data_IF_693496448679
#
_entry.id   IF_693496448679
#
_cell.length_a   1.000
_cell.length_b   1.000
_cell.length_c   1.000
_cell.angle_alpha   90.00
_cell.angle_beta   90.00
_cell.angle_gamma   90.00
#
_symmetry.space_group_name_H-M   'P 1'
#
loop_
_entity.id
_entity.type
_entity.pdbx_description
1 polymer ?
#
# COMPACT_ATOMS: atom_id res chain seq x y z
N UNK A 1 -15.24 5.28 -13.77
CA UNK A 1 -15.45 5.80 -12.56
C UNK A 1 -13.67 6.31 -12.45
N UNK A 2 -14.09 7.43 -10.86
CA UNK A 2 -12.86 7.44 -9.95
C UNK A 2 -12.66 6.35 -9.12
N UNK A 3 -12.48 5.44 -9.13
CA UNK A 3 -12.08 4.04 -8.54
C UNK A 3 -11.16 4.27 -6.98
N UNK A 4 -10.60 5.67 -6.80
CA UNK A 4 -9.85 6.44 -5.76
C UNK A 4 -11.31 7.13 -4.67
N UNK A 5 -12.46 7.12 -5.14
CA UNK A 5 -13.05 7.72 -4.26
C UNK A 5 -13.96 6.30 -3.97
N UNK A 6 -14.56 5.65 -4.58
CA UNK A 6 -15.38 4.48 -4.39
C UNK A 6 -14.41 3.67 -3.24
N UNK A 7 -13.27 3.72 -2.98
CA UNK A 7 -12.56 3.18 -1.96
C UNK A 7 -12.72 3.41 -1.18
N UNK A 8 -13.12 4.78 -0.47
CA UNK A 8 -13.45 5.24 1.02
C UNK A 8 -14.71 5.37 0.81
N UNK A 9 -15.73 5.92 -0.06
CA UNK A 9 -17.15 6.50 0.06
C UNK A 9 -17.73 5.07 -0.14
N UNK A 10 -17.41 3.89 -0.21
CA UNK A 10 -18.40 2.14 -0.04
C UNK A 10 -17.98 1.77 1.19
N UNK A 11 -17.10 2.04 1.83
CA UNK A 11 -16.53 1.49 2.72
C UNK A 11 -16.14 3.37 3.57
N UNK A 12 -16.95 4.09 4.39
CA UNK A 12 -15.99 5.19 5.13
C UNK A 12 -16.11 5.03 6.48
N UNK A 13 -14.77 4.24 7.02
CA UNK A 13 -14.34 3.94 8.25
C UNK A 13 -12.65 4.94 8.47
N UNK A 14 -12.36 4.67 9.22
CA UNK A 14 -11.24 5.53 9.73
C UNK A 14 -10.38 5.13 9.16
N UNK A 15 -10.04 3.71 9.22
CA UNK A 15 -8.99 2.99 8.02
C UNK A 15 -9.01 3.25 6.96
N UNK A 16 -9.97 2.88 6.78
CA UNK A 16 -9.85 3.70 4.84
C UNK A 16 -9.25 5.06 4.38
N UNK A 17 -10.16 5.83 5.29
CA UNK A 17 -9.95 7.26 5.28
C UNK A 17 -7.55 7.00 5.50
N UNK A 18 -7.33 6.73 6.53
CA UNK A 18 -6.28 6.92 6.65
C UNK A 18 -5.07 6.02 5.87
N UNK A 19 -6.16 5.05 4.94
CA UNK A 19 -5.56 4.30 3.80
C UNK A 19 -5.45 4.96 3.02
N UNK A 20 -6.46 6.18 2.38
CA UNK A 20 -6.61 6.48 1.18
C UNK A 20 -5.61 7.53 0.88
N UNK A 21 -5.00 8.26 2.58
CA UNK A 21 -4.33 9.24 2.49
C UNK A 21 -3.04 8.75 2.07
N UNK A 22 -2.57 7.42 2.75
CA UNK A 22 -1.24 6.47 2.54
C UNK A 22 -1.10 6.28 1.05
N UNK A 23 -2.33 5.84 0.76
CA UNK A 23 -1.98 4.49 -0.72
C UNK A 23 -2.08 5.83 -2.23
N UNK A 24 -3.07 7.22 -1.69
CA UNK A 24 -3.43 7.59 -3.29
C UNK A 24 -3.06 9.13 -2.96
N UNK A 25 -2.77 9.53 -1.87
CA UNK A 25 -2.42 11.21 -1.08
C UNK A 25 -0.63 11.40 -2.45
N UNK A 26 -1.00 12.13 -2.70
CA UNK A 26 0.58 12.43 -3.78
C UNK A 26 1.93 12.31 -3.36
N UNK A 27 2.79 12.00 -4.01
CA UNK A 27 4.04 11.74 -3.45
C UNK A 27 5.19 11.68 -4.36
N UNK A 28 4.95 13.36 -3.87
CA UNK A 28 5.86 14.16 -4.40
C UNK A 28 7.54 14.17 -3.31
N UNK A 29 7.01 13.67 -1.82
CA UNK A 29 8.59 13.58 -1.10
C UNK A 29 7.79 12.53 -0.48
N UNK A 30 8.70 12.14 -0.15
CA UNK A 30 8.21 10.62 1.23
C UNK A 30 7.50 11.55 2.55
N UNK A 31 7.41 12.69 2.69
CA UNK A 31 7.21 13.59 4.35
C UNK A 31 6.24 13.15 4.54
N UNK A 32 4.63 12.82 4.03
CA UNK A 32 3.65 11.90 4.22
C UNK A 32 4.05 10.60 4.86
N UNK A 33 4.68 10.29 4.68
CA UNK A 33 5.03 8.80 5.51
C UNK A 33 5.41 8.97 6.85
N UNK A 34 6.38 10.00 6.66
CA UNK A 34 7.68 10.08 8.20
C UNK A 34 6.24 10.91 9.09
N UNK A 35 5.28 11.36 8.54
CA UNK A 35 4.54 12.52 9.12
C UNK A 35 3.75 11.44 9.75
N UNK A 36 2.97 9.91 8.93
CA UNK A 36 2.08 9.25 9.46
C UNK A 36 3.10 8.39 10.71
N UNK A 37 4.12 8.07 10.51
CA UNK A 37 5.08 7.54 11.16
C UNK A 37 5.43 8.14 12.53
N UNK A 38 5.37 9.06 12.80
CA UNK A 38 5.88 9.85 13.53
C UNK A 38 3.91 9.96 14.32
N UNK A 39 3.09 10.16 13.81
CA UNK A 39 1.77 10.27 14.48
C UNK A 39 1.29 8.80 14.71
N UNK A 40 1.89 7.41 14.47
CA UNK A 40 2.27 6.32 15.03
C UNK A 40 2.58 6.20 16.58
N UNK A 41 3.69 6.87 16.71
CA UNK A 41 4.68 6.95 17.58
C UNK A 41 4.43 7.25 18.69
N UNK A 42 3.26 8.80 18.46
CA UNK A 42 2.29 9.75 19.14
C UNK A 42 1.10 8.87 19.67
N UNK A 43 0.91 8.09 19.71
CA UNK A 43 -0.60 7.45 19.77
C UNK A 43 -1.18 7.41 21.29
N UNK A 44 -0.20 7.67 22.20
CA UNK A 44 -0.25 7.98 23.76
C UNK A 44 -0.36 9.29 24.44
N UNK A 45 0.11 10.37 23.15
CA UNK A 45 0.72 11.93 23.83
C UNK A 45 -0.82 12.18 24.15
N UNK A 46 -0.26 13.49 24.47
CA UNK A 46 -1.25 14.27 25.00
C UNK A 46 -1.54 14.98 23.86
N UNK A 47 -3.11 15.62 23.38
CA UNK A 47 -3.99 16.20 22.43
C UNK A 47 -2.75 17.19 21.36
N UNK A 48 -2.39 18.15 21.95
CA UNK A 48 -1.10 19.08 21.69
C UNK A 48 0.32 18.45 21.67
N UNK A 49 0.51 18.08 20.13
CA UNK A 49 1.82 17.92 20.09
C UNK A 49 2.75 19.04 19.58
N UNK A 50 3.68 19.48 19.60
CA UNK A 50 4.20 20.79 19.31
C UNK A 50 5.19 20.11 18.47
N UNK A 51 5.62 21.30 17.58
CA UNK A 51 6.55 21.04 16.61
C UNK A 51 7.84 20.45 16.46
N UNK A 52 8.44 21.16 17.80
CA UNK A 52 9.78 20.72 18.26
C UNK A 52 10.21 19.46 19.20
N UNK A 53 8.81 18.97 19.14
CA UNK A 53 8.54 17.30 20.11
C UNK A 53 8.33 16.69 18.59
N UNK A 54 7.45 16.72 17.69
CA UNK A 54 7.49 15.81 16.23
C UNK A 54 8.29 15.67 15.64
N UNK A 55 9.31 17.25 15.85
CA UNK A 55 10.61 17.00 14.93
C UNK A 55 11.55 16.00 14.72
N UNK A 56 12.09 15.47 16.26
CA UNK A 56 12.84 14.74 16.44
C UNK A 56 12.53 13.05 15.60
N UNK A 57 11.28 12.72 16.04
CA UNK A 57 10.52 11.67 15.66
C UNK A 57 10.51 11.49 13.90
N UNK A 58 9.96 12.73 13.34
CA UNK A 58 9.67 12.87 12.17
C UNK A 58 11.06 13.15 11.21
N UNK A 59 12.20 13.34 11.77
CA UNK A 59 13.44 13.75 10.63
C UNK A 59 14.35 12.18 10.89
N UNK A 60 13.88 11.43 12.30
CA UNK A 60 14.82 10.14 12.18
C UNK A 60 13.88 8.98 11.42
N UNK A 61 12.97 9.26 11.00
CA UNK A 61 13.01 8.18 9.89
C UNK A 61 13.26 8.34 8.80
N UNK A 62 13.26 10.02 8.43
CA UNK A 62 13.78 10.14 6.84
C UNK A 62 14.92 9.65 6.41
N UNK A 63 16.19 10.22 8.08
CA UNK A 63 17.05 9.77 8.31
C UNK A 63 17.71 8.08 7.92
N UNK A 64 16.66 7.68 8.71
CA UNK A 64 16.98 6.08 8.68
C UNK A 64 16.70 5.73 7.34
N UNK A 65 15.87 6.11 6.31
CA UNK A 65 14.99 5.62 4.94
C UNK A 65 16.58 6.59 4.19
N UNK A 66 17.10 7.33 4.47
CA UNK A 66 17.89 8.18 3.44
C UNK A 66 19.57 7.07 3.64
N UNK A 67 19.57 6.60 4.77
CA UNK A 67 20.82 5.73 4.30
C UNK A 67 20.15 4.23 3.83
N UNK A 68 19.42 4.16 3.40
CA UNK A 68 19.37 3.21 2.75
C UNK A 68 18.82 3.38 0.96
N UNK A 69 18.05 4.35 0.80
CA UNK A 69 17.63 5.01 -0.11
C UNK A 69 17.47 6.43 -0.50
N UNK A 70 18.62 6.71 -1.22
CA UNK A 70 18.88 8.75 -1.06
C UNK A 70 18.26 9.53 -1.41
N UNK A 71 17.04 9.14 -2.77
CA UNK A 71 16.27 9.49 -3.37
C UNK A 71 14.75 9.40 -2.30
N UNK A 72 14.92 10.60 -1.89
CA UNK A 72 13.31 10.58 -1.13
C UNK A 72 12.40 11.92 -1.45
N UNK A 73 12.72 12.35 -2.69
CA UNK A 73 11.72 13.19 -3.20
C UNK A 73 11.99 13.12 -4.86
N UNK A 74 11.09 13.76 -5.43
CA UNK A 74 11.01 13.83 -6.65
C UNK A 74 11.86 14.94 -7.82
N UNK A 75 11.82 15.87 -6.23
CA UNK A 75 12.92 17.41 -6.89
C UNK A 75 13.71 16.95 -6.80
N UNK A 76 14.80 17.58 -7.74
CA UNK A 76 16.78 17.45 -7.44
C UNK A 76 16.96 17.59 -6.37
N UNK A 77 17.08 19.26 -5.74
CA UNK A 77 17.18 19.73 -4.62
C UNK A 77 16.26 19.95 -3.20
N UNK A 78 16.37 19.33 -2.39
CA UNK A 78 15.48 20.05 -1.07
C UNK A 78 16.58 20.16 0.53
N UNK A 79 16.35 21.37 0.53
CA UNK A 79 17.16 22.18 1.52
C UNK A 79 17.08 20.81 2.76
N UNK A 80 16.03 20.56 3.03
CA UNK A 80 15.31 19.46 4.49
C UNK A 80 16.10 18.71 4.47
N UNK A 81 16.21 17.53 3.12
CA UNK A 81 16.80 16.24 3.06
C UNK A 81 18.25 16.14 2.98
N UNK A 82 18.81 17.79 2.57
CA UNK A 82 20.08 17.82 2.69
C UNK A 82 20.86 18.05 4.01
N UNK A 83 19.64 18.24 4.50
CA UNK A 83 20.37 18.60 6.06
C UNK A 83 20.28 17.43 6.98
N UNK A 84 19.25 16.33 6.92
CA UNK A 84 18.98 15.32 7.24
C UNK A 84 20.33 14.16 6.31
N UNK A 85 21.17 14.27 5.11
CA UNK A 85 22.14 13.82 5.00
C UNK A 85 23.61 14.51 5.47
N UNK A 86 23.25 15.46 5.76
CA UNK A 86 24.10 15.91 6.50
C UNK A 86 24.40 15.26 7.83
N UNK A 87 23.24 15.15 8.81
CA UNK A 87 23.10 14.37 9.87
C UNK A 87 23.70 13.46 10.16
N UNK A 88 23.43 12.26 8.94
CA UNK A 88 23.23 11.18 8.49
C UNK A 88 25.42 11.06 8.48
N UNK A 89 26.18 12.02 7.66
CA UNK A 89 27.51 12.54 7.71
C UNK A 89 28.03 12.66 9.15
N UNK A 90 27.27 13.01 10.06
CA UNK A 90 27.83 13.57 11.07
C UNK A 90 28.37 15.08 10.96
N UNK A 91 27.88 15.89 10.20
CA UNK A 91 28.42 17.10 10.01
C UNK A 91 27.36 17.94 10.65
N UNK A 92 26.43 17.73 10.76
CA UNK A 92 25.07 18.59 11.66
C UNK A 92 24.67 17.96 12.64
N UNK A 93 24.72 18.54 14.18
CA UNK A 93 23.91 18.02 15.45
C UNK A 93 22.73 18.01 15.63
N UNK A 94 22.20 17.14 16.32
CA UNK A 94 20.77 16.63 16.55
C UNK A 94 19.81 17.92 16.68
N UNK A 95 20.49 19.04 18.21
CA UNK A 95 19.84 20.12 17.97
C UNK A 95 20.07 21.14 16.27
N UNK A 96 20.64 20.79 15.89
CA UNK A 96 20.21 21.53 14.45
C UNK A 96 19.51 21.10 13.50
N UNK A 97 19.12 19.81 13.43
CA UNK A 97 18.29 19.05 12.30
C UNK A 97 17.23 18.90 13.34
N UNK A 98 16.85 19.20 14.45
CA UNK A 98 15.36 19.64 14.96
C UNK A 98 14.89 20.75 14.52
N UNK A 99 16.16 21.89 15.05
CA UNK A 99 15.91 23.39 14.03
C UNK A 99 15.07 23.57 12.68
N UNK A 100 16.13 22.71 11.77
CA UNK A 100 15.84 22.84 10.06
C UNK A 100 14.57 21.62 10.00
N UNK A 101 14.20 20.81 11.21
CA UNK A 101 13.03 20.01 10.48
C UNK A 101 11.93 20.77 10.95
N UNK A 102 11.68 21.62 11.99
CA UNK A 102 10.67 22.66 12.39
C UNK A 102 10.90 23.37 11.38
N UNK A 103 11.69 24.20 10.89
CA UNK A 103 11.76 25.67 10.02
C UNK A 103 11.22 25.22 8.37
N UNK A 104 11.56 23.70 8.41
CA UNK A 104 11.56 23.42 6.69
C UNK A 104 10.80 22.36 6.52
N UNK A 105 10.64 21.26 7.24
CA UNK A 105 10.29 19.39 7.22
C UNK A 105 8.46 19.98 6.70
N UNK A 106 8.17 20.63 7.79
CA UNK A 106 6.17 20.37 8.07
C UNK A 106 6.04 21.90 7.34
N UNK A 107 6.66 22.60 6.25
CA UNK A 107 5.97 23.54 5.59
C UNK A 107 4.54 23.04 4.63
N UNK A 108 4.97 21.69 4.15
CA UNK A 108 3.56 21.81 3.00
C UNK A 108 3.19 20.25 3.29
N UNK A 109 4.16 19.48 4.34
CA UNK A 109 3.00 18.13 4.71
C UNK A 109 1.83 18.39 5.32
N UNK A 110 1.76 19.23 6.79
CA UNK A 110 0.48 19.34 7.27
C UNK A 110 -0.41 20.02 6.82
N UNK A 111 -0.47 20.63 5.29
CA UNK A 111 -0.85 20.87 5.13
C UNK A 111 -1.79 20.03 3.51
N UNK A 112 -1.02 19.59 3.34
CA UNK A 112 -1.20 18.34 1.87
C UNK A 112 -1.83 17.49 2.81
N UNK A 113 -1.66 16.62 3.97
CA UNK A 113 -1.73 15.22 4.92
C UNK A 113 -2.88 14.68 4.46
N UNK A 114 -4.23 15.64 5.00
CA UNK A 114 -5.66 15.12 4.67
C UNK A 114 -6.59 15.10 3.35
N UNK A 115 -5.30 15.86 2.15
CA UNK A 115 -5.61 16.11 0.52
C UNK A 115 -5.46 14.61 0.09
N UNK A 116 -6.59 14.38 -0.66
CA UNK A 116 -6.24 12.94 -1.72
C UNK A 116 -7.04 13.97 -2.61
N UNK A 117 -6.29 13.49 -3.76
CA UNK A 117 -6.75 13.48 -5.19
C UNK A 117 -7.29 15.04 -5.58
N UNK A 118 -6.79 16.06 -4.92
CA UNK A 118 -7.11 17.45 -4.80
C UNK A 118 -8.55 18.05 -3.74
N UNK A 119 -8.87 17.26 -3.13
CA UNK A 119 -10.19 17.20 -1.69
C UNK A 119 -9.47 16.82 -0.66
N UNK A 120 -10.04 17.55 0.05
CA UNK A 120 -9.60 17.41 1.38
C UNK A 120 -10.69 16.13 1.97
N UNK A 121 -10.10 14.95 3.02
CA UNK A 121 -10.52 13.74 3.48
C UNK A 121 -12.36 14.61 4.21
N UNK A 122 -12.78 13.94 4.36
CA UNK A 122 -14.11 14.22 5.44
C UNK A 122 -13.64 14.07 7.08
N UNK A 123 -12.73 13.47 7.15
CA UNK A 123 -12.14 12.85 8.78
C UNK A 123 -10.99 13.74 8.71
N UNK A 124 -10.35 14.59 9.67
CA UNK A 124 -8.96 14.86 10.05
C UNK A 124 -8.71 13.94 11.03
N UNK A 125 -6.93 13.73 11.17
CA UNK A 125 -6.59 12.79 12.47
C UNK A 125 -5.78 14.28 13.10
N UNK A 126 -5.74 14.84 12.69
CA UNK A 126 -5.15 16.09 13.68
C UNK A 126 -5.70 17.50 13.03
N UNK A 127 -5.29 18.69 13.56
CA UNK A 127 -5.58 20.10 13.67
C UNK A 127 -4.36 20.86 13.48
N UNK A 128 -4.46 21.90 12.54
CA UNK A 128 -3.36 22.40 12.42
C UNK A 128 -3.35 24.09 13.35
N UNK A 129 -2.41 23.64 14.13
CA UNK A 129 -2.29 24.72 15.45
C UNK A 129 -0.91 25.57 15.20
N UNK A 130 -0.27 25.22 13.76
CA UNK A 130 1.40 25.87 14.07
C UNK A 130 1.08 27.30 14.47
N UNK A 131 -0.02 28.64 13.90
CA UNK A 131 0.46 29.81 13.79
C UNK A 131 -0.49 30.22 16.05
N UNK A 132 -1.15 28.89 16.40
CA UNK A 132 -2.10 29.58 17.96
C UNK A 132 -0.60 28.50 18.57
N UNK A 133 -0.53 27.64 18.66
CA UNK A 133 -0.45 26.90 19.67
C UNK A 133 1.12 26.31 19.63
N UNK A 134 1.88 26.55 17.67
CA UNK A 134 3.39 25.84 17.84
C UNK A 134 3.25 24.27 17.43
N UNK A 135 2.36 23.84 17.10
CA UNK A 135 2.29 22.22 17.03
C UNK A 135 0.75 21.44 16.24
N UNK A 136 0.87 20.49 16.10
CA UNK A 136 -0.26 19.86 15.36
C UNK A 136 -1.37 19.08 17.09
N UNK A 137 -2.80 19.72 16.75
CA UNK A 137 -3.31 18.67 17.35
C UNK A 137 -4.34 17.33 17.42
N UNK A 138 -4.14 16.17 17.94
CA UNK A 138 -4.48 15.14 17.75
C UNK A 138 -5.98 15.15 18.07
N UNK A 139 -6.83 14.73 17.09
CA UNK A 139 -8.45 14.21 17.13
C UNK A 139 -8.74 13.16 17.58
N UNK A 140 -10.16 13.42 17.88
CA UNK A 140 -10.94 12.13 18.59
C UNK A 140 -10.89 10.76 17.26
N UNK A 141 -10.48 11.49 16.27
CA UNK A 141 -11.01 10.36 15.02
C UNK A 141 -9.42 10.07 14.66
N UNK A 142 -8.33 10.30 14.91
CA UNK A 142 -6.71 9.56 15.32
C UNK A 142 -6.78 8.60 16.87
N UNK A 143 -7.50 9.03 17.65
CA UNK A 143 -7.36 8.15 19.20
C UNK A 143 -8.37 7.12 18.92
N UNK A 144 -9.46 7.15 18.11
CA UNK A 144 -10.76 5.67 17.94
C UNK A 144 -9.97 4.87 16.58
N UNK A 145 -9.22 5.86 15.74
CA UNK A 145 -8.24 5.20 14.73
C UNK A 145 -6.70 4.36 15.61
N UNK A 146 -6.60 4.68 16.70
CA UNK A 146 -5.33 4.09 17.26
C UNK A 146 -5.87 3.04 18.40
N UNK A 147 -6.99 3.02 18.60
CA UNK A 147 -7.52 2.09 19.35
C UNK A 147 -8.27 0.55 18.53
N UNK A 148 -8.22 1.17 17.03
CA UNK A 148 -8.30 -0.19 16.34
C UNK A 148 -7.31 -1.33 16.12
N UNK A 149 -8.17 -2.98 16.29
CA UNK A 149 -7.01 -3.99 16.00
C UNK A 149 -6.11 -4.13 14.93
N UNK A 150 -6.71 -2.93 13.74
CA UNK A 150 -5.74 -2.81 12.28
C UNK A 150 -4.75 -1.87 12.63
N UNK A 151 -4.18 -1.01 14.02
CA UNK A 151 -3.34 0.13 13.74
C UNK A 151 -2.26 -0.24 13.13
N UNK A 152 -1.84 -1.24 13.90
CA UNK A 152 -0.62 -1.87 13.60
C UNK A 152 -0.24 -2.31 12.26
N UNK A 153 -1.62 -3.10 11.56
CA UNK A 153 -1.28 -3.61 10.13
C UNK A 153 -0.90 -1.82 9.53
N UNK A 154 -1.62 -1.24 9.80
CA UNK A 154 -1.67 0.10 8.94
C UNK A 154 -0.41 1.11 9.15
N UNK A 155 0.71 0.73 10.39
CA UNK A 155 1.91 0.85 10.39
C UNK A 155 2.62 0.16 9.13
N UNK A 156 2.67 -0.97 9.74
CA UNK A 156 3.42 -1.79 8.06
C UNK A 156 2.80 -1.75 6.83
N UNK A 157 1.67 -1.44 6.87
CA UNK A 157 1.18 -1.20 5.33
C UNK A 157 1.84 0.31 5.20
N UNK A 158 1.52 1.32 5.82
CA UNK A 158 2.74 2.88 5.65
C UNK A 158 3.73 3.02 5.09
N UNK A 159 4.73 1.56 6.21
CA UNK A 159 6.33 1.42 5.70
C UNK A 159 6.44 0.51 4.41
N UNK A 160 5.58 -0.19 3.89
CA UNK A 160 5.80 -0.96 3.22
C UNK A 160 5.21 -0.02 1.49
N UNK A 161 4.31 0.84 1.74
CA UNK A 161 4.71 1.74 0.75
C UNK A 161 5.22 2.68 0.42
N UNK A 162 5.82 3.41 1.87
CA UNK A 162 7.15 3.98 1.75
C UNK A 162 8.27 3.06 1.02
N UNK A 163 8.44 2.33 1.02
CA UNK A 163 10.06 1.59 0.64
C UNK A 163 9.85 1.49 -0.92
N UNK A 164 8.17 0.98 -1.24
CA UNK A 164 8.07 0.81 -2.50
C UNK A 164 7.63 1.60 -3.10
N UNK A 165 7.59 3.28 -2.91
CA UNK A 165 7.84 4.19 -3.59
C UNK A 165 9.12 5.14 -3.78
N UNK A 166 10.21 4.84 -2.88
CA UNK A 166 11.56 4.48 -2.87
C UNK A 166 12.05 3.95 -4.14
N UNK A 167 11.93 2.48 -3.92
CA UNK A 167 12.49 1.38 -5.28
C UNK A 167 12.04 2.00 -6.39
N UNK A 168 10.73 2.66 -6.71
CA UNK A 168 10.61 3.17 -7.66
C UNK A 168 11.28 4.37 -8.28
N UNK A 169 11.36 5.59 -7.38
CA UNK A 169 12.37 6.74 -7.52
C UNK A 169 13.85 6.10 -8.05
N UNK A 170 14.12 5.23 -7.17
CA UNK A 170 15.60 4.62 -7.23
C UNK A 170 15.90 3.89 -8.60
N UNK A 171 15.11 3.19 -9.05
CA UNK A 171 15.32 2.51 -10.37
C UNK A 171 14.95 3.63 -11.74
N UNK A 172 14.94 4.72 -11.53
CA UNK A 172 14.55 5.13 -12.69
C UNK A 172 13.61 5.37 -13.68
N UNK A 173 12.80 4.07 -13.37
CA UNK A 173 12.53 2.96 -14.33
C UNK A 173 11.35 4.07 -15.29
N UNK A 174 11.96 4.13 -17.10
CA UNK A 174 10.98 4.07 -17.75
C UNK A 174 9.97 2.86 -17.58
N UNK A 175 8.86 2.93 -18.52
CA UNK A 175 7.72 2.34 -17.72
C UNK A 175 7.95 1.04 -18.90
N UNK A 176 9.03 0.43 -19.18
CA UNK A 176 9.31 -0.71 -20.37
C UNK A 176 9.75 -1.60 -19.77
N UNK A 177 10.52 -1.81 -18.80
CA UNK A 177 11.69 -2.76 -18.53
C UNK A 177 11.41 -3.05 -16.64
N UNK A 178 10.25 -4.24 -16.28
CA UNK A 178 10.63 -4.99 -15.44
C UNK A 178 10.36 -6.62 -15.82
N UNK A 179 10.93 -6.87 -16.50
CA UNK A 179 12.19 -8.27 -16.36
C UNK A 179 13.18 -7.69 -15.14
N UNK A 180 12.58 -7.90 -13.61
CA UNK A 180 13.53 -7.47 -12.68
C UNK A 180 14.35 -8.79 -11.83
N UNK A 181 15.75 -8.97 -12.73
CA UNK A 181 16.34 -9.77 -11.59
C UNK A 181 16.12 -9.35 -10.27
N UNK A 182 16.08 -10.51 -9.12
CA UNK A 182 16.26 -10.44 -7.87
C UNK A 182 17.31 -9.48 -6.85
N UNK A 183 16.06 -8.76 -6.36
CA UNK A 183 16.51 -7.34 -4.91
C UNK A 183 15.93 -7.75 -3.93
N UNK A 184 16.60 -8.62 -3.17
CA UNK A 184 16.69 -9.66 -2.04
C UNK A 184 15.78 -8.48 -0.66
N UNK A 185 15.85 -6.97 -0.93
CA UNK A 185 15.54 -6.23 0.21
C UNK A 185 13.67 -5.76 -0.35
N UNK A 186 13.83 -5.40 -1.80
CA UNK A 186 12.57 -5.49 -2.15
C UNK A 186 11.64 -6.60 -2.41
N UNK A 187 11.21 -6.95 -1.45
CA UNK A 187 10.04 -7.76 -0.80
C UNK A 187 8.93 -8.37 -2.07
N UNK A 188 8.67 -7.16 -3.20
CA UNK A 188 7.55 -6.91 -4.14
C UNK A 188 8.39 -7.13 -5.36
N UNK A 189 9.30 -7.15 -5.41
CA UNK A 189 10.18 -7.33 -6.79
C UNK A 189 9.83 -9.00 -7.74
N UNK A 190 10.38 -10.09 -6.54
CA UNK A 190 10.43 -11.23 -7.42
C UNK A 190 9.59 -11.85 -8.06
N UNK A 191 8.30 -11.63 -8.22
CA UNK A 191 7.11 -11.81 -8.78
C UNK A 191 7.14 -11.62 -10.58
N UNK A 192 7.93 -11.82 -11.04
CA UNK A 192 8.38 -10.98 -12.62
C UNK A 192 9.10 -12.21 -13.63
N UNK A 193 9.58 -13.17 -12.57
CA UNK A 193 9.65 -14.00 -13.33
C UNK A 193 8.78 -15.15 -14.57
N UNK A 194 9.36 -15.35 -15.40
CA UNK A 194 8.69 -16.14 -16.58
C UNK A 194 8.87 -17.85 -16.52
N UNK A 195 9.44 -17.92 -15.28
CA UNK A 195 9.73 -18.99 -15.11
C UNK A 195 8.52 -20.21 -14.89
N UNK A 196 8.70 -21.86 -14.90
CA UNK A 196 7.28 -22.39 -14.72
C UNK A 196 7.64 -22.61 -12.65
N UNK A 197 9.01 -22.36 -12.49
CA UNK A 197 9.08 -22.79 -10.85
C UNK A 197 7.80 -22.04 -10.18
N UNK A 198 7.72 -22.41 -9.07
CA UNK A 198 6.59 -21.35 -8.14
C UNK A 198 8.01 -20.54 -7.58
N UNK A 199 7.21 -19.51 -7.31
CA UNK A 199 8.65 -18.33 -6.65
C UNK A 199 7.35 -17.59 -5.02
N UNK A 200 8.37 -18.14 -4.16
CA UNK A 200 7.60 -17.77 -2.92
C UNK A 200 6.75 -15.79 -2.87
N UNK A 201 5.58 -15.73 -2.51
CA UNK A 201 4.82 -15.01 -2.87
C UNK A 201 4.45 -14.21 -1.45
N UNK A 202 4.96 -14.58 -0.61
CA UNK A 202 4.15 -14.48 1.28
C UNK A 202 4.92 -13.01 1.11
N UNK A 203 5.89 -12.57 0.64
CA UNK A 203 6.39 -11.00 1.17
C UNK A 203 5.14 -10.09 0.28
N UNK A 204 4.60 -10.40 -0.32
CA UNK A 204 3.61 -9.27 -1.08
C UNK A 204 2.76 -8.87 -0.34
N UNK A 205 2.14 -9.58 1.28
CA UNK A 205 1.25 -9.89 2.08
C UNK A 205 1.08 -8.05 2.57
N UNK A 206 1.78 -7.32 2.79
CA UNK A 206 1.72 -6.03 3.57
C UNK A 206 1.53 -4.89 2.93
N UNK A 207 2.24 -5.48 0.90
CA UNK A 207 1.76 -4.19 0.12
C UNK A 207 0.76 -4.86 0.10
N UNK A 208 -0.31 -6.05 -1.11
CA UNK A 208 -1.93 -5.71 -0.82
C UNK A 208 -2.85 -5.87 0.41
N UNK A 209 -2.61 -5.55 1.30
CA UNK A 209 -3.34 -5.37 2.57
C UNK A 209 -4.10 -4.38 2.66
N UNK A 210 -3.85 -3.19 2.57
CA UNK A 210 -3.67 -2.11 2.32
C UNK A 210 -4.80 -1.52 1.08
N UNK A 211 -4.89 -2.18 -0.23
CA UNK A 211 -5.75 -2.54 -1.17
C UNK A 211 -6.76 -3.23 -0.60
N UNK A 212 -6.46 -4.08 -0.27
CA UNK A 212 -7.66 -5.31 0.27
C UNK A 212 -8.35 -4.74 1.70
N UNK A 213 -7.76 -3.39 2.30
CA UNK A 213 -8.58 -3.06 3.21
C UNK A 213 -8.74 -3.82 4.61
N UNK A 214 -7.89 -4.53 4.81
CA UNK A 214 -7.36 -6.13 5.84
C UNK A 214 -8.39 -6.51 5.76
N UNK A 215 -9.02 -6.97 4.91
CA UNK A 215 -10.16 -8.27 4.88
C UNK A 215 -9.60 -9.32 3.74
N UNK A 216 -9.92 -10.83 4.07
CA UNK A 216 -9.63 -11.51 3.18
C UNK A 216 -10.69 -11.22 1.89
N UNK A 217 -10.22 -11.09 0.73
CA UNK A 217 -10.25 -10.98 -0.64
C UNK A 217 -11.94 -11.54 -0.90
N UNK A 218 -12.05 -12.80 -0.62
CA UNK A 218 -13.42 -13.33 -0.79
C UNK A 218 -14.33 -13.64 -0.19
N UNK A 219 -13.95 -13.71 1.73
CA UNK A 219 -15.17 -13.94 2.31
C UNK A 219 -15.40 -12.61 2.85
N UNK A 220 -14.47 -11.52 2.93
CA UNK A 220 -14.52 -9.96 3.47
C UNK A 220 -14.28 -10.38 5.30
N UNK A 221 -13.73 -11.40 5.65
CA UNK A 221 -13.42 -11.61 6.96
C UNK A 221 -12.05 -10.80 7.39
N UNK A 222 -11.93 -10.32 8.73
CA UNK A 222 -10.95 -9.54 8.91
C UNK A 222 -9.93 -10.37 8.87
N UNK A 223 -8.48 -10.09 8.46
CA UNK A 223 -6.95 -10.31 8.62
C UNK A 223 -6.00 -9.42 9.10
N UNK A 224 -5.30 -10.20 9.56
CA UNK A 224 -3.89 -9.26 10.33
C UNK A 224 -2.96 -9.71 9.82
N UNK A 225 -1.85 -8.71 9.17
CA UNK A 225 -0.31 -9.11 8.77
C UNK A 225 0.34 -9.49 10.06
N UNK A 226 0.11 -8.29 11.25
CA UNK A 226 1.09 -8.85 12.74
C UNK A 226 0.30 -9.79 13.39
N UNK A 227 0.79 -10.57 12.96
CA UNK A 227 0.65 -11.27 14.41
C UNK A 227 1.18 -12.95 13.74
N UNK A 228 1.85 -13.52 14.87
CA UNK A 228 2.23 -15.51 14.82
C UNK A 228 1.27 -15.81 15.45
N UNK A 229 0.51 -16.93 14.03
CA UNK A 229 -0.25 -18.11 14.87
C UNK A 229 -2.20 -17.75 14.80
N UNK A 230 -2.58 -16.77 15.05
CA UNK A 230 -4.24 -16.66 15.09
C UNK A 230 -4.65 -16.04 13.93
N UNK A 231 -4.42 -15.59 13.25
CA UNK A 231 -4.92 -14.90 11.74
C UNK A 231 -3.92 -15.57 10.71
N UNK A 232 -3.84 -16.50 10.19
CA UNK A 232 -2.76 -16.99 8.98
C UNK A 232 -3.86 -16.56 7.64
N UNK A 233 -2.59 -15.43 7.17
CA UNK A 233 -3.31 -14.80 6.07
C UNK A 233 -2.49 -15.85 4.54
N UNK A 234 -2.98 -16.15 3.49
CA UNK A 234 -2.32 -16.72 2.85
C UNK A 234 -2.46 -15.75 1.65
N UNK A 235 -1.30 -15.53 0.95
CA UNK A 235 -1.48 -14.99 -0.59
C UNK A 235 -1.72 -16.03 -1.21
N UNK A 236 -3.04 -15.97 -2.13
CA UNK A 236 -3.55 -16.99 -2.89
C UNK A 236 -3.63 -16.18 -4.62
N UNK A 237 -3.69 -16.93 -5.37
CA UNK A 237 -3.29 -17.10 -7.10
C UNK A 237 -4.76 -16.90 -7.17
N UNK A 238 -5.58 -16.18 -7.54
CA UNK A 238 -6.69 -15.70 -8.26
C UNK A 238 -7.23 -16.89 -9.17
N UNK A 239 -6.47 -16.69 -9.95
CA UNK A 239 -6.50 -18.01 -11.75
C UNK A 239 -5.06 -19.05 -10.73
N UNK A 240 -5.63 -19.80 -10.29
CA UNK A 240 -4.61 -21.03 -9.91
C UNK A 240 -3.29 -21.41 -10.85
N UNK A 241 -2.02 -21.76 -10.10
CA UNK A 241 -1.08 -21.66 -10.71
C UNK A 241 -1.20 -23.13 -11.85
N UNK A 242 -1.62 -23.40 -11.56
CA UNK A 242 -1.71 -25.15 -13.12
C UNK A 242 -2.46 -24.04 -13.74
N UNK A 243 -3.06 -22.87 -14.27
CA UNK A 243 -3.37 -22.27 -15.46
C UNK A 243 -2.31 -21.97 -16.42
N UNK A 244 -0.90 -22.06 -15.85
CA UNK A 244 0.11 -21.17 -16.65
C UNK A 244 0.30 -22.09 -17.95
N UNK A 245 -0.03 -23.23 -18.46
CA UNK A 245 -0.05 -24.04 -19.57
C UNK A 245 -1.26 -23.26 -20.50
N UNK A 246 -2.01 -22.70 -20.10
CA UNK A 246 -3.48 -22.31 -20.63
C UNK A 246 -3.24 -20.30 -20.80
N UNK A 247 -2.20 -20.02 -20.29
CA UNK A 247 -1.68 -18.33 -19.83
C UNK A 247 -0.56 -18.17 -20.61
N UNK A 248 -0.21 -18.83 -21.92
CA UNK A 248 0.97 -18.57 -22.63
C UNK A 248 0.89 -17.04 -22.92
N UNK A 249 2.36 -16.58 -21.61
CA UNK A 249 2.41 -14.69 -22.53
C UNK A 249 1.49 -13.86 -21.34
N UNK A 250 1.27 -14.76 -20.10
CA UNK A 250 -0.22 -13.69 -18.83
C UNK A 250 0.75 -14.23 -17.49
N UNK A 251 1.12 -13.17 -17.09
CA UNK A 251 2.05 -13.27 -15.82
C UNK A 251 0.83 -13.91 -14.66
N UNK A 252 0.87 -15.22 -14.59
CA UNK A 252 -0.14 -15.71 -13.46
C UNK A 252 0.08 -15.42 -12.47
N UNK A 253 2.00 -15.61 -12.33
CA UNK A 253 2.03 -15.43 -10.15
C UNK A 253 2.42 -13.65 -10.43
N UNK A 254 2.06 -12.41 -11.20
CA UNK A 254 2.24 -11.24 -11.50
C UNK A 254 1.30 -11.05 -10.22
N UNK A 255 1.54 -9.92 -9.12
CA UNK A 255 0.65 -9.09 -8.34
C UNK A 255 -0.55 -8.96 -8.95
N UNK A 256 -1.29 -8.58 -10.25
CA UNK A 256 -2.19 -8.68 -11.31
C UNK A 256 -3.20 -10.07 -10.52
N UNK A 257 -2.58 -10.85 -10.62
CA UNK A 257 -3.50 -12.36 -9.91
C UNK A 257 -3.34 -12.50 -8.74
N UNK A 258 -2.36 -11.96 -7.77
CA UNK A 258 -2.31 -12.54 -6.35
C UNK A 258 -3.21 -11.50 -5.63
N UNK A 259 -3.89 -12.07 -4.23
CA UNK A 259 -4.75 -11.94 -3.53
C UNK A 259 -4.47 -12.39 -2.08
N UNK A 260 -5.17 -11.22 -0.98
CA UNK A 260 -5.25 -12.25 -0.10
C UNK A 260 -6.07 -12.84 0.71
N UNK A 261 -5.98 -13.82 1.14
CA UNK A 261 -7.31 -15.29 1.50
C UNK A 261 -7.24 -15.34 3.07
N UNK A 262 -8.59 -15.91 3.81
CA UNK A 262 -7.80 -16.28 4.90
C UNK A 262 -7.91 -18.11 4.20
N UNK A 263 -7.63 -18.90 5.28
CA UNK A 263 -6.62 -20.05 5.22
C UNK A 263 -8.17 -20.98 4.82
N UNK A 264 -8.92 -20.79 5.25
CA UNK A 264 -10.82 -21.45 4.88
C UNK A 264 -11.00 -21.37 3.27
N UNK A 265 -11.13 -19.87 3.07
CA UNK A 265 -11.23 -19.28 1.81
C UNK A 265 -9.72 -20.09 0.65
N UNK A 266 -9.01 -19.98 0.78
CA UNK A 266 -7.29 -20.61 0.20
C UNK A 266 -7.63 -22.34 -0.14
N UNK A 267 -7.34 -22.68 1.43
CA UNK A 267 -7.73 -24.06 1.62
C UNK A 267 -8.65 -24.99 2.03
N UNK A 268 -8.38 -26.26 2.15
CA UNK A 268 -9.30 -27.04 2.67
C UNK A 268 -10.15 -27.68 1.55
N UNK A 269 -11.10 -28.86 1.28
CA UNK A 269 -12.08 -29.27 1.04
C UNK A 269 -13.15 -28.38 0.11
N UNK A 270 -13.71 -27.19 1.54
CA UNK A 270 -14.31 -26.08 0.95
C UNK A 270 -14.21 -24.89 0.51
N UNK A 271 -12.97 -24.61 1.12
CA UNK A 271 -11.70 -23.71 -0.29
C UNK A 271 -11.84 -23.85 -1.77
N UNK A 272 -11.19 -23.09 -2.01
CA UNK A 272 -10.84 -22.22 -3.36
C UNK A 272 -9.44 -23.19 -3.53
N UNK A 273 -8.48 -23.53 -3.41
CA UNK A 273 -7.80 -24.13 -3.86
C UNK A 273 -7.04 -23.91 -4.98
N UNK A 274 -7.35 -25.13 -6.14
CA UNK A 274 -6.95 -25.16 -7.39
C UNK A 274 -8.00 -24.93 -8.48
N UNK A 275 -9.13 -24.57 -7.83
CA UNK A 275 -10.71 -24.17 -8.47
C UNK A 275 -10.99 -22.42 -9.15
N UNK A 276 -12.05 -22.30 -10.32
CA UNK A 276 -12.09 -21.39 -10.24
C UNK A 276 -12.55 -20.53 -9.85
N UNK A 277 -12.29 -19.62 -9.18
CA UNK A 277 -13.46 -18.23 -8.60
C UNK A 277 -14.61 -17.52 -9.71
N UNK A 278 -15.93 -17.70 -9.11
CA UNK A 278 -16.69 -17.19 -9.65
C UNK A 278 -16.52 -16.02 -10.37
N UNK A 279 -17.73 -15.59 -11.23
CA UNK A 279 -17.27 -13.87 -12.40
C UNK A 279 -17.04 -12.87 -11.41
N UNK A 280 -18.31 -13.52 -11.16
CA UNK A 280 -18.21 -11.67 -9.48
C UNK A 280 -17.38 -11.25 -8.69
N UNK A 281 -16.39 -12.65 -8.61
CA UNK A 281 -15.05 -12.09 -8.40
C UNK A 281 -13.84 -11.82 -8.84
N UNK A 282 -14.40 -11.90 -10.29
CA UNK A 282 -13.00 -11.62 -11.12
C UNK A 282 -13.46 -9.94 -11.37
N UNK A 283 -14.55 -9.19 -11.60
CA UNK A 283 -14.50 -7.83 -11.05
C UNK A 283 -13.90 -7.30 -10.02
N UNK A 284 -14.60 -7.88 -8.77
CA UNK A 284 -13.54 -7.66 -7.71
C UNK A 284 -12.39 -7.70 -7.96
N UNK A 285 -11.73 -8.63 -8.34
CA UNK A 285 -9.88 -8.73 -8.71
C UNK A 285 -9.90 -7.51 -9.66
N UNK A 286 -10.29 -7.25 -10.59
CA UNK A 286 -10.26 -5.85 -11.54
C UNK A 286 -10.26 -4.43 -10.61
N UNK A 287 -11.37 -4.34 -9.75
CA UNK A 287 -11.09 -3.16 -9.15
C UNK A 287 -10.16 -3.17 -8.48
N UNK A 288 -9.64 -4.16 -7.26
CA UNK A 288 -8.50 -4.48 -6.58
C UNK A 288 -7.47 -3.78 -7.57
N UNK A 289 -7.11 -4.18 -8.48
CA UNK A 289 -6.17 -3.90 -9.57
C UNK A 289 -6.27 -2.77 -10.06
N UNK A 290 -7.29 -1.93 -10.33
CA UNK A 290 -7.39 -0.28 -10.64
C UNK A 290 -6.80 0.12 -8.97
N UNK A 291 -7.11 -0.30 -8.14
CA UNK A 291 -6.35 0.85 -6.91
C UNK A 291 -5.41 0.71 -7.06
N UNK A 292 -4.31 -0.57 -7.62
CA UNK A 292 -3.04 -0.46 -8.02
C UNK A 292 -2.41 0.27 -8.79
N UNK A 293 -3.33 0.40 -9.97
CA UNK A 293 -3.04 1.26 -10.46
C UNK A 293 -3.02 2.75 -10.61
N UNK A 294 -4.49 3.30 -9.96
CA UNK A 294 -4.61 4.46 -9.45
C UNK A 294 -3.53 5.47 -8.48
N UNK A 295 -2.82 4.18 -7.30
CA UNK A 295 -2.88 4.55 -6.20
C UNK A 295 -0.83 5.08 -7.30
N UNK A 296 -0.45 4.98 -8.11
CA UNK A 296 0.90 5.52 -8.70
C UNK A 296 1.79 4.14 -8.53
N UNK A 297 1.37 3.06 -7.74
CA UNK A 297 2.28 1.66 -7.27
C UNK A 297 3.84 1.64 -8.63
N UNK A 298 4.76 1.39 -7.90
CA UNK A 298 5.56 1.29 -8.75
C UNK A 298 5.44 -0.03 -10.17
N UNK A 299 5.00 -0.76 -9.48
CA UNK A 299 4.14 -2.20 -10.46
C UNK A 299 3.53 -1.16 -11.32
N UNK A 300 2.65 0.04 -11.28
CA UNK A 300 1.18 0.48 -12.08
C UNK A 300 1.82 0.16 -13.70
N UNK A 301 2.77 0.56 -13.86
CA UNK A 301 3.53 0.57 -15.25
C UNK A 301 3.79 -0.99 -15.33
N UNK A 302 4.00 -1.98 -14.73
CA UNK A 302 4.36 -3.24 -14.98
C UNK A 302 2.40 -3.91 -15.57
N UNK A 303 1.53 -3.57 -14.49
CA UNK A 303 0.37 -4.09 -14.30
C UNK A 303 -0.30 -3.55 -15.39
N UNK A 304 -0.14 -2.32 -16.16
CA UNK A 304 -0.32 -1.65 -17.47
C UNK A 304 0.27 -2.32 -18.38
N UNK A 305 1.31 -2.60 -18.53
CA UNK A 305 2.06 -3.09 -19.33
C UNK A 305 1.43 -4.54 -19.85
N UNK A 306 1.33 -5.59 -18.37
CA UNK A 306 0.97 -6.85 -18.29
C UNK A 306 -1.20 -6.90 -19.12
N UNK A 307 -1.91 -5.99 -18.38
CA UNK A 307 -2.73 -6.34 -18.60
C UNK A 307 -3.82 -5.53 -19.31
N UNK A 308 -3.43 -3.77 -20.13
CA UNK A 308 -3.63 -2.86 -20.96
C UNK A 308 -3.41 -1.33 -20.63
N UNK A 309 -3.74 -0.81 -21.60
CA UNK A 309 -3.55 0.69 -21.17
C UNK A 309 -4.80 1.57 -20.70
N UNK A 310 -6.05 1.41 -21.42
CA UNK A 310 -6.79 1.53 -21.18
C UNK A 310 -7.82 0.44 -19.91
N UNK A 311 -8.87 0.89 -19.24
CA UNK A 311 -9.59 0.08 -18.25
C UNK A 311 -10.11 -1.19 -19.18
N UNK A 312 -10.85 -0.86 -20.38
CA UNK A 312 -11.33 -1.28 -21.17
C UNK A 312 -10.27 -2.84 -21.40
N UNK A 313 -9.52 -2.50 -22.10
CA UNK A 313 -8.36 -3.10 -22.05
C UNK A 313 -7.74 -4.39 -20.72
N UNK A 314 -7.78 -3.40 -19.99
CA UNK A 314 -7.37 -4.61 -18.69
C UNK A 314 -9.05 -5.59 -18.53
N UNK A 315 -9.86 -5.07 -18.29
CA UNK A 315 -11.30 -5.83 -18.54
C UNK A 315 -11.30 -6.74 -19.45
N UNK A 316 -10.86 -6.41 -20.81
CA UNK A 316 -10.69 -7.58 -21.76
C UNK A 316 -9.62 -8.74 -21.56
N UNK A 317 -8.48 -8.03 -20.86
CA UNK A 317 -7.26 -9.20 -20.84
C UNK A 317 -7.76 -10.05 -19.43
N UNK A 318 -8.93 -9.62 -18.55
CA UNK A 318 -9.07 -10.46 -17.44
C UNK A 318 -10.44 -11.27 -17.98
N UNK A 319 -11.06 -10.80 -18.71
CA UNK A 319 -12.30 -11.72 -19.31
C UNK A 319 -11.90 -12.83 -20.15
N UNK A 320 -10.41 -12.52 -21.24
CA UNK A 320 -9.92 -13.61 -21.63
C UNK A 320 -9.15 -14.80 -21.07
N UNK A 321 -8.52 -14.56 -20.00
CA UNK A 321 -7.92 -15.34 -19.35
C UNK A 321 -8.87 -16.06 -18.55
N UNK A 322 -10.04 -15.78 -17.73
CA UNK A 322 -11.10 -16.67 -17.07
C UNK A 322 -11.72 -17.44 -18.00
N UNK A 323 -12.04 -16.96 -19.40
CA UNK A 323 -12.53 -17.68 -20.15
C UNK A 323 -12.31 -19.12 -20.96
N UNK A 324 -10.31 -18.61 -20.66
CA UNK A 324 -10.02 -19.61 -21.24
C UNK A 324 -9.74 -20.57 -20.34
N UNK A 325 -9.49 -20.19 -18.26
CA UNK A 325 -9.79 -21.30 -17.21
C UNK A 325 -10.54 -22.09 -17.51
N UNK A 326 -11.76 -21.48 -17.93
CA UNK A 326 -13.61 -21.97 -17.77
C UNK A 326 -13.33 -23.09 -18.98
N UNK A 327 -12.65 -23.16 -19.77
CA UNK A 327 -12.43 -24.66 -20.46
C UNK A 327 -11.82 -25.93 -19.88
N UNK A 328 -10.68 -25.62 -18.93
CA UNK A 328 -9.80 -26.34 -18.18
C UNK A 328 -10.71 -26.76 -16.30
N UNK A 329 -10.77 -25.66 -16.48
CA UNK A 329 -11.88 -25.82 -14.98
C UNK A 329 -13.75 -25.86 -14.92
N UNK A 330 -13.83 -26.81 -14.93
CA UNK A 330 -15.69 -26.48 -14.98
C UNK A 330 -16.37 -26.18 -13.62
N UNK A 331 -15.96 -26.66 -13.47
CA UNK A 331 -16.18 -26.21 -11.94
C UNK A 331 -16.38 -24.67 -11.08
N UNK A 332 -17.25 -23.92 -11.02
CA UNK A 332 -16.93 -22.49 -10.53
C UNK A 332 -16.75 -22.68 -8.87
N UNK A 333 -16.18 -22.26 -7.90
CA UNK A 333 -16.23 -21.72 -6.98
C UNK A 333 -16.57 -20.50 -6.00
N UNK A 334 -17.33 -20.20 -4.94
CA UNK A 334 -17.75 -19.28 -4.43
C UNK A 334 -17.61 -19.36 -2.73
N UNK A 335 -17.23 -18.54 -2.33
CA UNK A 335 -17.06 -18.49 -0.64
C UNK A 335 -18.36 -18.21 -0.13
N UNK A 336 -18.27 -18.93 1.20
CA UNK A 336 -19.25 -18.45 1.83
C UNK A 336 -19.41 -17.09 2.82
N UNK A 337 -19.70 -15.69 2.54
CA UNK A 337 -19.54 -14.92 3.18
C UNK A 337 -19.32 -14.92 4.29
N UNK A 338 -18.07 -14.22 4.88
CA UNK A 338 -18.12 -13.96 6.50
C UNK A 338 -17.56 -12.23 7.47
N UNK A 339 -17.81 -11.69 5.94
CA UNK A 339 -18.27 -10.16 6.79
C UNK A 339 -18.99 -9.11 5.43
N UNK A 340 -18.63 -7.72 5.68
CA UNK A 340 -19.44 -7.29 4.91
C UNK A 340 -19.18 -6.85 3.54
N UNK A 341 -19.18 -6.39 2.24
CA UNK A 341 -18.70 -6.13 1.32
C UNK A 341 -18.02 -4.83 1.30
N UNK A 342 -16.85 -4.58 0.99
CA UNK A 342 -16.04 -3.67 0.92
C UNK A 342 -15.39 -3.06 -0.43
N UNK A 343 -15.79 -3.74 -1.34
CA UNK A 343 -15.06 -3.73 -2.62
C UNK A 343 -15.87 -2.31 -3.46
#
# INVERSE_FOLDING_TARGET
MNHTRHFYEVSPTLENYWRAIILFGRNTASYKFALAKSLYHFKQANDLIRLDELAPVFSRYLVEHLKKYDKQCTVENSRFLDACRAFNNNELSQSQLIEQTVSLGFQNVIDAFHNVHGDEIPHRFFNDERKQNKGIRLTEDFYRLSESPMFTDLYNETESRWRLVETAWNLQLPAKVLSVQHDPDSQFLQVLSNSLERVPVTSARTALNGYQKGKCFYCFRDIMISNDQVNEVDVDHFFPHKLKYCAEGKAIDGVANLVLACKECNRGQAGKFDRLPAIELLERLHRRNEYLIQSHHPLRETLIAQTGFSEKARIDYLQAVYSCATVTIAAKWLPKACGVSTF
#
